data_IF_467560219239
#
_entry.id   IF_467560219239
#
_cell.length_a   1.000
_cell.length_b   1.000
_cell.length_c   1.000
_cell.angle_alpha   90.00
_cell.angle_beta   90.00
_cell.angle_gamma   90.00
#
_symmetry.space_group_name_H-M   'P 1'
#
loop_
_entity.id
_entity.type
_entity.pdbx_description
1 polymer ?
#
# COMPACT_ATOMS: atom_id res chain seq x y z
N UNK A 1 -35.86 10.16 -13.72
CA UNK A 1 -34.47 10.72 -14.08
C UNK A 1 -33.67 9.48 -14.68
N UNK A 2 -33.00 9.22 -15.83
CA UNK A 2 -32.39 8.39 -16.51
C UNK A 2 -31.46 8.37 -16.46
N UNK A 3 -30.91 6.90 -15.34
CA UNK A 3 -29.69 5.98 -14.89
C UNK A 3 -28.76 6.16 -16.46
N UNK A 4 -27.85 6.87 -17.34
CA UNK A 4 -27.21 6.59 -17.88
C UNK A 4 -26.64 5.19 -17.78
N UNK A 5 -26.49 4.19 -18.32
CA UNK A 5 -26.06 2.99 -18.47
C UNK A 5 -24.71 3.39 -19.42
N UNK A 6 -23.61 3.51 -18.73
CA UNK A 6 -22.04 3.42 -19.02
C UNK A 6 -21.62 2.57 -19.44
N UNK A 7 -22.12 2.36 -20.64
CA UNK A 7 -21.05 1.23 -21.19
C UNK A 7 -20.02 1.08 -22.21
N UNK A 8 -19.03 1.90 -21.37
CA UNK A 8 -17.66 2.10 -21.76
C UNK A 8 -16.73 1.44 -21.12
N UNK A 9 -15.77 1.16 -22.34
CA UNK A 9 -14.72 -0.09 -22.36
C UNK A 9 -13.97 0.08 -21.15
N UNK A 10 -14.19 -0.89 -20.23
CA UNK A 10 -13.71 -0.94 -18.37
C UNK A 10 -12.54 -1.56 -18.40
N UNK A 11 -11.72 -0.33 -18.18
CA UNK A 11 -10.08 -0.78 -17.81
C UNK A 11 -10.40 -0.82 -16.58
N UNK A 12 -9.88 -1.98 -15.68
CA UNK A 12 -9.93 -2.44 -14.73
C UNK A 12 -9.27 -1.37 -13.98
N UNK A 13 -10.25 -1.29 -13.03
CA UNK A 13 -9.86 -0.22 -12.05
C UNK A 13 -8.98 -0.74 -11.02
N UNK A 14 -7.79 -0.20 -11.18
CA UNK A 14 -6.97 -0.79 -9.88
C UNK A 14 -6.72 -0.13 -8.69
N UNK A 15 -6.78 -0.90 -7.66
CA UNK A 15 -6.48 -0.30 -6.23
C UNK A 15 -5.27 -0.37 -5.33
N UNK A 16 -5.17 1.01 -4.75
CA UNK A 16 -3.88 1.13 -3.90
C UNK A 16 -4.15 1.66 -2.37
N UNK A 17 -3.52 0.95 -1.66
CA UNK A 17 -3.84 1.40 -0.44
C UNK A 17 -2.33 1.70 0.22
N UNK A 18 -2.42 3.09 0.44
CA UNK A 18 -1.02 3.34 1.33
C UNK A 18 -1.56 2.75 3.38
N UNK A 19 -0.55 2.42 4.27
CA UNK A 19 -0.65 1.95 5.42
C UNK A 19 0.30 2.57 6.16
N UNK A 20 -0.05 2.99 7.10
CA UNK A 20 1.30 2.78 8.31
C UNK A 20 1.13 1.95 9.71
N UNK A 21 1.45 2.16 10.76
CA UNK A 21 1.49 1.32 12.09
C UNK A 21 0.26 1.42 12.90
N UNK A 22 -0.68 2.70 12.33
CA UNK A 22 -1.59 3.42 13.25
C UNK A 22 -3.44 2.95 12.84
N UNK A 23 -4.12 2.24 13.99
CA UNK A 23 -5.33 1.97 13.69
C UNK A 23 -6.30 2.34 12.82
N UNK A 24 -5.90 3.72 12.20
CA UNK A 24 -6.61 4.55 11.18
C UNK A 24 -6.31 3.66 9.99
N UNK A 25 -5.14 3.26 9.65
CA UNK A 25 -5.00 2.29 8.56
C UNK A 25 -5.15 1.36 8.58
N UNK A 26 -5.30 0.36 9.63
CA UNK A 26 -6.13 -0.75 9.64
C UNK A 26 -7.37 -0.49 9.19
N UNK A 27 -8.12 -0.02 10.29
CA UNK A 27 -9.56 0.07 9.43
C UNK A 27 -9.59 0.31 8.01
N UNK A 28 -9.24 1.29 7.14
CA UNK A 28 -8.77 1.74 6.03
C UNK A 28 -8.74 0.79 5.01
N UNK A 29 -7.70 -0.35 5.81
CA UNK A 29 -7.64 -1.44 4.79
C UNK A 29 -8.79 -2.35 5.06
N UNK A 30 -9.05 -3.00 6.21
CA UNK A 30 -10.40 -3.81 6.04
C UNK A 30 -11.36 -3.26 5.51
N UNK A 31 -11.76 -1.94 5.45
CA UNK A 31 -12.86 -0.99 4.68
C UNK A 31 -12.53 -1.59 3.35
N UNK A 32 -11.30 -1.30 2.61
CA UNK A 32 -11.25 -1.74 1.10
C UNK A 32 -11.55 -3.26 0.88
N UNK A 33 -11.02 -4.02 1.78
CA UNK A 33 -11.13 -5.43 1.54
C UNK A 33 -12.54 -5.62 1.94
N UNK A 34 -13.22 -4.76 2.55
CA UNK A 34 -14.68 -5.49 2.50
C UNK A 34 -15.50 -4.83 1.36
N UNK A 35 -15.38 -3.29 0.96
CA UNK A 35 -16.53 -2.91 0.02
C UNK A 35 -15.84 -2.95 -1.60
N UNK A 36 -14.18 -3.37 -1.40
CA UNK A 36 -13.90 -2.95 -3.13
C UNK A 36 -13.61 -4.20 -3.83
N UNK A 37 -13.68 -5.70 -3.17
CA UNK A 37 -13.88 -6.99 -3.30
C UNK A 37 -13.90 -6.72 -5.26
N UNK A 38 -15.02 -6.68 -5.43
CA UNK A 38 -15.70 -7.32 -7.25
C UNK A 38 -14.47 -6.00 -7.92
N UNK A 39 -13.75 -5.30 -7.38
CA UNK A 39 -12.68 -4.35 -8.17
C UNK A 39 -11.24 -5.69 -8.03
N UNK A 40 -10.79 -5.50 -6.42
CA UNK A 40 -9.48 -6.53 -6.33
C UNK A 40 -9.23 -7.78 -6.75
N UNK A 41 -10.25 -8.53 -6.58
CA UNK A 41 -10.36 -10.02 -7.25
C UNK A 41 -10.26 -9.85 -8.75
N UNK A 42 -10.55 -8.91 -10.09
CA UNK A 42 -10.68 -8.52 -11.25
C UNK A 42 -9.03 -7.70 -11.53
N UNK A 43 -8.29 -7.06 -10.64
CA UNK A 43 -7.26 -6.56 -10.74
C UNK A 43 -6.64 -6.63 -9.32
N UNK A 44 -5.26 -6.98 -9.69
CA UNK A 44 -4.28 -6.74 -8.23
C UNK A 44 -4.23 -5.54 -7.21
N UNK A 45 -4.61 -5.77 -6.21
CA UNK A 45 -4.19 -4.79 -5.00
C UNK A 45 -2.80 -4.37 -4.27
N UNK A 46 -2.58 -3.19 -4.74
CA UNK A 46 -1.26 -3.08 -4.50
C UNK A 46 -1.35 -2.30 -2.66
N UNK A 47 -0.40 -2.55 -1.89
CA UNK A 47 -0.46 -1.68 -0.91
C UNK A 47 0.82 -1.42 -0.36
N UNK A 48 0.92 -0.31 -0.06
CA UNK A 48 2.19 0.62 0.50
C UNK A 48 2.44 0.62 2.23
N UNK A 49 3.61 0.42 2.51
CA UNK A 49 4.08 1.00 3.48
C UNK A 49 4.54 1.82 4.27
N UNK A 50 3.67 2.87 4.77
CA UNK A 50 5.00 3.73 5.13
C UNK A 50 6.37 3.51 6.35
N UNK A 51 6.81 3.64 5.84
CA UNK A 51 8.35 2.91 6.69
C UNK A 51 8.88 4.15 7.17
N UNK A 52 8.69 4.45 8.62
CA UNK A 52 9.32 5.85 9.07
C UNK A 52 10.83 6.34 8.85
N UNK A 53 11.27 7.00 8.76
CA UNK A 53 12.88 7.69 8.79
C UNK A 53 13.38 7.03 10.14
N UNK A 54 14.16 6.20 9.41
CA UNK A 54 15.57 5.63 10.60
C UNK A 54 15.85 6.56 11.20
N UNK A 55 15.43 6.13 12.59
CA UNK A 55 15.59 7.16 13.81
C UNK A 55 17.68 7.38 13.83
N UNK A 56 17.77 6.64 13.44
CA UNK A 56 19.51 6.55 13.95
C UNK A 56 20.34 6.97 12.30
N UNK A 57 21.34 7.73 12.57
CA UNK A 57 22.01 7.89 11.89
C UNK A 57 22.94 7.26 11.19
N UNK A 58 22.70 6.77 10.33
CA UNK A 58 23.33 5.84 9.35
C UNK A 58 23.71 6.15 8.33
N UNK A 59 24.61 6.84 8.73
CA UNK A 59 26.05 7.63 7.89
C UNK A 59 26.99 6.17 7.18
N UNK A 60 26.44 5.71 6.65
CA UNK A 60 27.20 4.96 5.85
C UNK A 60 27.65 5.17 4.57
N UNK A 61 28.79 5.42 4.88
CA UNK A 61 29.51 6.12 3.46
C UNK A 61 30.29 4.59 2.70
N UNK A 62 28.99 4.67 1.74
CA UNK A 62 29.42 3.73 0.48
C UNK A 62 28.68 4.13 -0.80
N UNK A 63 29.01 3.06 -2.00
CA UNK A 63 28.81 3.11 -3.09
C UNK A 63 27.11 2.99 -2.87
N UNK A 64 25.95 3.76 -3.55
CA UNK A 64 24.49 3.73 -3.66
C UNK A 64 24.19 2.20 -3.66
N UNK A 65 25.47 1.40 -4.45
CA UNK A 65 24.62 -0.21 -4.93
C UNK A 65 25.22 -0.91 -4.09
N UNK A 66 25.83 -0.67 -3.21
CA UNK A 66 26.85 -1.73 -2.27
C UNK A 66 25.73 -1.57 -0.65
N UNK A 67 25.11 -0.70 0.14
CA UNK A 67 24.97 -0.09 1.36
C UNK A 67 23.32 -1.68 1.07
N UNK A 68 23.68 -2.49 1.84
CA UNK A 68 22.17 -3.15 1.89
C UNK A 68 22.12 -3.28 3.59
N UNK A 69 20.63 -2.29 3.51
CA UNK A 69 20.49 -1.62 4.58
C UNK A 69 19.16 -3.29 5.32
N UNK A 70 19.65 -3.64 6.48
CA UNK A 70 19.24 -4.89 7.20
C UNK A 70 18.31 -4.61 8.57
N UNK A 71 17.04 -4.39 8.45
CA UNK A 71 16.42 -3.70 9.86
C UNK A 71 16.13 -5.27 10.94
N UNK A 72 17.02 -5.14 11.97
CA UNK A 72 16.64 -6.64 12.84
C UNK A 72 15.36 -6.29 13.08
N UNK A 73 14.49 -7.13 12.30
CA UNK A 73 13.32 -7.53 13.28
C UNK A 73 13.15 -7.72 14.91
N UNK A 74 12.83 -6.76 15.76
CA UNK A 74 13.04 -6.54 17.06
C UNK A 74 11.83 -7.54 17.56
N UNK A 75 12.18 -8.87 17.72
CA UNK A 75 11.09 -9.98 18.72
C UNK A 75 10.99 -9.14 20.01
N UNK A 76 9.83 -9.12 20.39
CA UNK A 76 9.36 -8.68 21.44
C UNK A 76 8.97 -10.32 22.43
#
# INVERSE_FOLDING_TARGET
>A
MAEAIGNGTGTDKKVMVAIDESDCSHYALMWVLENLKDTITKSPLIIFVAQPPATGNITFAASLGVARMYYPISSS
#
